data_IF_125830738434
#
_entry.id   IF_125830738434
#
_cell.length_a   1.000
_cell.length_b   1.000
_cell.length_c   1.000
_cell.angle_alpha   90.00
_cell.angle_beta   90.00
_cell.angle_gamma   90.00
#
_symmetry.space_group_name_H-M   'P 1'
#
loop_
_entity.id
_entity.type
_entity.pdbx_description
1 polymer ?
#
# COMPACT_ATOMS: atom_id res chain seq x y z
N UNK A 1 -9.65 2.59 -60.28
CA UNK A 1 -8.70 1.43 -59.46
C UNK A 1 -10.00 0.79 -58.77
N UNK A 2 -10.09 -0.57 -59.27
CA UNK A 2 -10.74 -1.46 -58.65
C UNK A 2 -10.54 -1.27 -56.70
N UNK A 3 -11.17 -1.17 -56.39
CA UNK A 3 -11.00 -1.51 -54.60
C UNK A 3 -10.96 -2.75 -54.45
N UNK A 4 -10.11 -3.37 -53.93
CA UNK A 4 -10.14 -5.04 -53.09
C UNK A 4 -11.25 -5.21 -52.39
N UNK A 5 -12.31 -5.30 -52.11
CA UNK A 5 -13.41 -5.67 -51.09
C UNK A 5 -12.87 -6.74 -50.28
N UNK A 6 -12.69 -6.62 -49.29
CA UNK A 6 -12.31 -7.53 -48.15
C UNK A 6 -13.71 -8.86 -48.51
N UNK A 7 -12.72 -9.88 -48.09
CA UNK A 7 -13.79 -11.27 -48.15
C UNK A 7 -14.68 -11.50 -46.76
N UNK A 8 -15.81 -12.07 -46.93
CA UNK A 8 -16.81 -12.55 -45.76
C UNK A 8 -15.75 -13.54 -45.27
N UNK A 9 -15.23 -14.30 -45.54
CA UNK A 9 -14.12 -15.40 -45.23
C UNK A 9 -13.07 -15.00 -44.37
N UNK A 10 -12.60 -13.48 -44.77
CA UNK A 10 -11.20 -13.25 -43.99
C UNK A 10 -11.77 -12.79 -42.93
N UNK A 11 -13.26 -11.70 -43.10
CA UNK A 11 -13.12 -11.59 -41.35
C UNK A 11 -13.62 -12.32 -40.62
N UNK A 12 -14.58 -13.37 -41.00
CA UNK A 12 -14.61 -14.58 -40.33
C UNK A 12 -13.49 -15.16 -39.71
N UNK A 13 -12.54 -15.67 -40.30
CA UNK A 13 -11.23 -16.18 -40.03
C UNK A 13 -10.35 -15.06 -38.59
N UNK A 14 -10.66 -13.74 -38.79
CA UNK A 14 -10.22 -12.58 -37.74
C UNK A 14 -10.78 -12.70 -36.59
N UNK A 15 -12.04 -12.77 -36.66
CA UNK A 15 -12.97 -13.01 -35.31
C UNK A 15 -12.95 -14.09 -34.76
N UNK A 16 -12.49 -14.78 -35.52
CA UNK A 16 -12.32 -16.62 -34.60
C UNK A 16 -10.84 -16.25 -33.92
N UNK A 17 -9.69 -16.18 -35.08
CA UNK A 17 -8.64 -16.36 -34.14
C UNK A 17 -8.62 -15.17 -33.17
N UNK A 18 -9.23 -13.81 -33.20
CA UNK A 18 -9.03 -12.86 -31.97
C UNK A 18 -10.05 -13.67 -30.88
N UNK A 19 -10.94 -14.59 -30.92
CA UNK A 19 -11.23 -15.39 -30.13
C UNK A 19 -10.89 -16.32 -29.11
N UNK A 20 -9.85 -17.43 -30.21
CA UNK A 20 -9.46 -18.15 -29.32
C UNK A 20 -8.15 -17.27 -28.49
N UNK A 21 -7.21 -16.39 -29.02
CA UNK A 21 -6.12 -15.80 -28.57
C UNK A 21 -6.55 -14.93 -26.97
N UNK A 22 -8.13 -14.51 -26.95
CA UNK A 22 -9.19 -13.71 -25.96
C UNK A 22 -9.08 -14.51 -24.76
N UNK A 23 -9.12 -15.85 -25.21
CA UNK A 23 -9.63 -16.68 -23.34
C UNK A 23 -8.24 -17.14 -23.28
N UNK A 24 -7.19 -17.47 -23.89
CA UNK A 24 -5.88 -17.98 -23.74
C UNK A 24 -5.23 -17.07 -22.63
N UNK A 25 -5.61 -15.62 -23.13
CA UNK A 25 -4.82 -14.31 -22.37
C UNK A 25 -5.87 -13.83 -21.15
N UNK A 26 -7.13 -13.74 -21.12
CA UNK A 26 -7.66 -13.16 -20.31
C UNK A 26 -7.18 -13.73 -18.79
N UNK A 27 -7.26 -15.32 -18.03
CA UNK A 27 -6.56 -15.76 -17.01
C UNK A 27 -5.71 -14.77 -16.22
N UNK A 28 -4.24 -14.88 -17.65
CA UNK A 28 -3.15 -14.62 -17.31
C UNK A 28 -3.01 -12.92 -17.19
N UNK A 29 -3.73 -12.25 -17.61
CA UNK A 29 -3.78 -10.73 -17.27
C UNK A 29 -4.51 -10.53 -16.18
N UNK A 30 -5.84 -11.68 -15.63
CA UNK A 30 -5.95 -11.49 -13.91
C UNK A 30 -5.24 -11.71 -13.23
N UNK A 31 -4.32 -12.41 -12.93
CA UNK A 31 -2.76 -12.72 -12.09
C UNK A 31 -2.37 -11.87 -12.11
N UNK A 32 -1.57 -11.79 -13.24
CA UNK A 32 -0.26 -10.47 -13.43
C UNK A 32 -0.77 -9.22 -12.88
N UNK A 33 -2.34 -8.96 -12.70
CA UNK A 33 -2.86 -7.67 -12.53
C UNK A 33 -2.39 -7.91 -11.03
N UNK A 34 -3.21 -9.31 -10.33
CA UNK A 34 -2.91 -9.23 -8.94
C UNK A 34 -1.94 -9.17 -8.14
N UNK A 35 -0.65 -9.75 -8.96
CA UNK A 35 0.64 -9.78 -8.75
C UNK A 35 1.21 -8.53 -8.50
N UNK A 36 0.65 -7.44 -9.65
CA UNK A 36 1.56 -5.86 -9.55
C UNK A 36 0.90 -5.36 -8.47
N UNK A 37 -0.73 -5.67 -8.22
CA UNK A 37 -1.02 -4.94 -6.41
C UNK A 37 -0.07 -5.58 -5.43
N UNK A 38 0.05 -6.95 -5.64
CA UNK A 38 0.25 -7.31 -3.95
C UNK A 38 2.33 -6.64 -4.09
N UNK A 39 2.77 -6.48 -5.29
CA UNK A 39 3.85 -6.00 -5.56
C UNK A 39 3.78 -4.50 -4.90
N UNK A 40 2.72 -3.65 -5.20
CA UNK A 40 2.66 -2.58 -5.25
C UNK A 40 2.29 -1.71 -3.89
N UNK A 41 1.89 -3.18 -3.35
CA UNK A 41 1.89 -3.34 -1.14
C UNK A 41 2.94 -3.41 -0.81
N UNK A 42 3.80 -4.58 -1.13
CA UNK A 42 4.97 -4.96 -0.74
C UNK A 42 6.19 -3.49 -0.62
N UNK A 43 5.56 -2.86 -1.87
CA UNK A 43 6.59 -1.82 -1.70
C UNK A 43 6.29 -0.57 -0.83
N UNK A 44 4.80 -0.09 -0.61
CA UNK A 44 4.43 0.50 0.60
C UNK A 44 4.65 0.29 1.68
N UNK A 45 4.19 -0.99 1.86
CA UNK A 45 5.30 -1.59 2.95
C UNK A 45 6.54 -1.44 3.52
N UNK A 46 7.40 -1.52 2.55
CA UNK A 46 8.86 -1.33 2.93
C UNK A 46 9.28 0.24 2.52
N UNK A 47 8.69 1.49 2.14
CA UNK A 47 8.53 2.72 2.97
C UNK A 47 8.30 3.17 3.86
N UNK A 48 7.09 2.48 4.56
CA UNK A 48 6.61 2.55 5.95
C UNK A 48 7.72 2.02 6.72
N UNK A 49 8.23 0.89 6.65
CA UNK A 49 9.07 0.11 7.27
C UNK A 49 10.56 1.04 7.48
N UNK A 50 11.03 1.51 6.18
CA UNK A 50 11.89 2.28 5.95
C UNK A 50 11.72 4.00 6.75
N UNK A 51 10.47 4.58 6.66
CA UNK A 51 10.25 5.82 7.59
C UNK A 51 10.45 5.56 9.22
N UNK A 52 9.49 4.51 9.62
CA UNK A 52 9.98 3.75 10.71
C UNK A 52 11.15 3.81 11.36
N UNK A 53 11.93 3.08 10.74
CA UNK A 53 13.44 2.89 11.32
C UNK A 53 14.15 4.51 11.05
N UNK A 54 13.71 5.92 10.08
CA UNK A 54 14.43 6.57 10.17
C UNK A 54 13.95 7.57 11.50
N UNK A 55 12.70 7.72 11.44
CA UNK A 55 12.30 8.12 13.00
C UNK A 55 12.78 7.66 14.54
N UNK A 56 12.99 6.31 14.34
CA UNK A 56 13.47 5.51 15.43
C UNK A 56 14.58 5.94 15.65
N UNK A 57 15.55 5.95 14.65
CA UNK A 57 17.00 6.77 14.82
C UNK A 57 17.18 8.09 15.04
N UNK A 58 16.63 8.45 14.77
CA UNK A 58 16.08 10.39 15.23
C UNK A 58 15.82 9.94 16.38
N UNK A 59 14.97 9.39 17.19
CA UNK A 59 14.53 9.38 18.73
C UNK A 59 15.59 8.57 19.83
N UNK A 60 16.47 7.83 18.81
CA UNK A 60 17.66 6.74 19.68
C UNK A 60 18.83 8.49 19.28
N UNK A 61 18.81 9.12 18.47
CA UNK A 61 19.78 10.51 18.99
C UNK A 61 19.52 11.26 19.54
N UNK A 62 18.08 11.18 19.96
CA UNK A 62 18.10 12.23 21.10
C UNK A 62 17.68 11.45 22.76
N UNK A 63 18.13 10.25 22.88
CA UNK A 63 17.96 9.07 24.10
C UNK A 63 16.54 9.51 24.07
N UNK A 64 15.26 9.45 23.53
CA UNK A 64 13.74 9.57 23.32
C UNK A 64 13.28 7.99 22.82
N UNK A 65 14.26 6.99 22.61
CA UNK A 65 13.78 5.38 22.40
C UNK A 65 12.90 4.76 23.37
N UNK A 66 13.09 5.16 24.70
CA UNK A 66 12.66 4.42 25.60
C UNK A 66 11.09 5.11 26.00
N UNK A 67 11.16 5.90 25.94
CA UNK A 67 9.64 7.17 26.22
C UNK A 67 8.62 6.61 25.49
N UNK A 68 6.99 6.15 26.58
CA UNK A 68 6.31 6.04 25.90
C UNK A 68 5.69 7.10 25.26
N UNK A 69 5.86 8.87 25.55
CA UNK A 69 4.75 9.88 24.96
C UNK A 69 6.40 10.60 25.32
N UNK A 70 6.57 10.17 23.83
CA UNK A 70 7.63 11.98 23.16
C UNK A 70 7.26 12.41 21.98
N UNK A 71 8.32 13.03 21.67
CA UNK A 71 8.06 14.17 20.47
C UNK A 71 9.47 14.10 20.05
N UNK A 72 10.19 13.87 18.46
CA UNK A 72 11.36 14.10 17.77
C UNK A 72 11.22 15.16 17.03
N UNK A 73 12.11 16.09 16.97
CA UNK A 73 12.53 17.46 15.70
C UNK A 73 13.19 16.48 14.39
N UNK A 74 11.93 16.57 13.43
CA UNK A 74 12.01 15.91 12.75
C UNK A 74 11.78 16.68 11.13
N UNK A 75 13.19 17.32 10.66
CA UNK A 75 13.17 18.35 9.57
C UNK A 75 12.21 19.32 9.59
N UNK A 76 12.67 19.89 10.99
CA UNK A 76 11.93 21.36 11.52
C UNK A 76 10.61 20.97 11.94
N UNK A 77 9.90 19.80 12.37
CA UNK A 77 8.61 19.54 12.51
C UNK A 77 8.54 18.55 13.59
N UNK A 78 7.82 18.33 14.42
CA UNK A 78 7.90 17.74 15.50
C UNK A 78 6.71 16.76 15.53
N UNK A 79 7.32 15.49 15.41
CA UNK A 79 6.60 13.85 15.40
C UNK A 79 6.61 13.47 16.64
N UNK A 80 5.51 13.11 17.07
CA UNK A 80 5.25 12.26 18.16
C UNK A 80 5.49 11.09 18.14
N UNK A 81 6.26 10.42 19.07
CA UNK A 81 6.49 9.02 19.29
C UNK A 81 6.23 8.23 20.16
N UNK A 82 6.25 7.19 20.66
CA UNK A 82 5.85 6.48 21.62
C UNK A 82 7.29 4.89 21.22
N UNK A 83 7.95 4.91 22.28
CA UNK A 83 9.59 4.52 22.57
C UNK A 83 9.86 4.50 21.15
N UNK A 84 10.51 5.71 20.66
CA UNK A 84 11.10 5.86 19.55
C UNK A 84 10.19 5.66 17.95
N UNK A 85 9.44 4.62 18.01
CA UNK A 85 8.37 4.84 16.97
C UNK A 85 7.42 6.09 16.37
N UNK A 86 7.10 6.26 15.48
CA UNK A 86 5.48 6.96 14.72
C UNK A 86 4.90 6.56 15.54
N UNK A 87 3.71 7.03 16.34
CA UNK A 87 2.39 6.89 16.57
C UNK A 87 1.48 6.67 15.48
N UNK A 88 0.30 5.76 15.69
CA UNK A 88 -0.76 4.60 14.20
C UNK A 88 -1.42 6.01 13.98
N UNK A 89 -0.75 6.81 13.41
CA UNK A 89 -1.61 8.27 12.07
C UNK A 89 -0.50 8.93 11.48
N UNK A 90 -1.09 9.09 9.93
CA UNK A 90 -0.27 9.35 8.79
C UNK A 90 0.16 10.92 8.73
N UNK A 91 -1.37 11.32 9.42
CA UNK A 91 -0.77 13.01 9.27
C UNK A 91 -0.15 13.91 10.17
N UNK A 92 0.55 12.77 11.19
CA UNK A 92 1.53 13.60 11.87
C UNK A 92 3.06 13.12 11.27
N UNK A 93 3.10 12.37 10.32
CA UNK A 93 4.76 12.09 9.66
C UNK A 93 4.61 12.24 8.41
N UNK A 94 3.32 12.22 7.53
CA UNK A 94 3.07 12.90 5.89
C UNK A 94 3.94 13.63 5.70
N UNK A 95 3.95 14.73 6.41
CA UNK A 95 4.85 16.09 6.55
C UNK A 95 6.47 15.90 6.58
N UNK A 96 7.54 15.01 5.69
CA UNK A 96 9.06 14.71 5.68
C UNK A 96 9.16 13.63 5.24
N UNK A 97 8.63 12.56 5.55
CA UNK A 97 9.36 11.06 5.83
C UNK A 97 8.42 10.21 5.06
N UNK A 98 7.28 9.73 5.55
CA UNK A 98 6.90 9.05 4.31
C UNK A 98 5.29 9.84 3.91
N UNK A 99 5.97 10.00 2.89
CA UNK A 99 4.30 10.63 1.59
C UNK A 99 3.81 9.55 0.60
N UNK A 100 2.41 9.23 1.28
CA UNK A 100 1.60 8.31 0.44
C UNK A 100 1.33 9.12 -0.59
N UNK A 101 1.13 8.30 -1.93
CA UNK A 101 0.73 8.64 -3.28
C UNK A 101 -0.56 8.70 -2.76
N UNK A 102 -1.70 9.83 -2.95
CA UNK A 102 -2.75 9.76 -2.95
C UNK A 102 -3.89 9.66 -3.60
N UNK A 103 -2.60 9.83 -4.75
CA UNK A 103 -3.67 9.35 -6.23
C UNK A 103 -3.89 7.76 -6.20
N UNK A 104 -2.91 6.90 -6.07
CA UNK A 104 -2.78 5.36 -5.60
C UNK A 104 -3.13 4.60 -4.30
N UNK A 105 -3.41 5.88 -3.52
CA UNK A 105 -3.51 4.86 -1.99
C UNK A 105 -3.96 5.51 -1.08
N UNK A 106 -5.39 5.27 0.08
CA UNK A 106 -6.03 6.05 0.69
C UNK A 106 -5.67 5.26 2.00
N UNK A 107 -5.86 5.81 3.06
CA UNK A 107 -5.83 5.31 4.69
C UNK A 107 -6.95 5.41 4.99
N UNK A 108 -7.04 4.49 6.66
CA UNK A 108 -8.10 4.75 7.37
C UNK A 108 -7.64 4.12 9.05
N UNK A 109 -8.27 4.08 9.59
CA UNK A 109 -7.92 3.79 11.42
C UNK A 109 -9.09 2.55 11.32
N UNK A 110 -8.06 1.12 11.77
CA UNK A 110 -8.90 -0.34 12.55
C UNK A 110 -10.05 0.24 13.38
N UNK A 111 -11.04 -0.91 13.24
CA UNK A 111 -12.53 -0.53 14.30
C UNK A 111 -12.14 -0.34 15.64
N UNK A 112 -11.10 -1.25 16.04
CA UNK A 112 -10.37 -1.10 17.58
C UNK A 112 -9.62 0.35 17.58
N UNK A 113 -9.27 1.66 16.47
CA UNK A 113 -8.27 2.04 16.20
C UNK A 113 -6.77 2.17 17.08
N UNK A 114 -6.64 1.09 17.07
CA UNK A 114 -5.18 0.52 17.34
C UNK A 114 -4.29 0.24 15.96
N UNK A 115 -5.05 0.35 14.86
CA UNK A 115 -3.66 -0.01 13.83
C UNK A 115 -3.97 1.49 12.90
N UNK A 116 -3.33 1.88 12.07
CA UNK A 116 -3.64 2.31 10.49
C UNK A 116 -3.92 1.05 9.07
N UNK A 117 -4.50 1.37 8.74
CA UNK A 117 -4.36 0.27 7.57
C UNK A 117 -4.24 1.82 6.11
N UNK A 118 -3.74 0.48 5.24
CA UNK A 118 -3.13 1.56 3.81
C UNK A 118 -3.45 0.51 2.78
N UNK A 119 -4.50 0.90 1.93
CA UNK A 119 -5.32 0.57 0.64
C UNK A 119 -5.60 1.07 -0.94
N UNK A 120 -5.50 0.44 -1.70
CA UNK A 120 -5.73 0.86 -2.96
C UNK A 120 -7.04 2.24 -3.01
N UNK A 121 -7.11 3.19 -3.74
CA UNK A 121 -7.54 4.21 -3.58
C UNK A 121 -9.34 3.93 -3.95
N UNK A 122 -9.38 3.01 -5.15
CA UNK A 122 -10.09 2.17 -5.59
C UNK A 122 -11.56 1.31 -4.76
N UNK A 123 -10.33 0.83 -3.97
CA UNK A 123 -11.08 -0.59 -3.11
C UNK A 123 -12.16 0.31 -2.47
N UNK A 124 -13.22 -0.70 -2.58
CA UNK A 124 -14.83 -0.59 -1.67
C UNK A 124 -15.46 -1.70 -1.82
N UNK A 125 -15.80 -2.33 -0.35
CA UNK A 125 -15.77 -0.92 0.84
C UNK A 125 -14.84 -1.05 1.09
N UNK A 126 -14.21 0.21 2.05
CA UNK A 126 -13.10 0.88 2.85
C UNK A 126 -12.88 -0.38 3.77
N UNK A 127 -11.43 -0.62 3.95
CA UNK A 127 -10.92 -1.45 4.95
C UNK A 127 -11.42 -1.55 6.49
N UNK A 128 -11.95 -2.11 7.41
CA UNK A 128 -12.36 -1.83 8.52
C UNK A 128 -11.63 -2.56 9.40
N UNK A 129 -10.62 -3.58 9.39
CA UNK A 129 -9.95 -4.64 10.10
C UNK A 129 -8.36 -4.78 9.45
N UNK A 130 -8.20 -5.31 10.49
CA UNK A 130 -6.90 -5.54 10.51
C UNK A 130 -6.36 -6.62 8.97
N UNK A 131 -7.80 -7.78 9.09
CA UNK A 131 -7.69 -8.64 8.56
C UNK A 131 -8.38 -8.73 7.62
N UNK A 132 -8.57 -7.70 6.97
CA UNK A 132 -8.88 -7.20 5.44
C UNK A 132 -7.72 -7.90 4.47
N UNK A 133 -8.44 -8.07 3.57
CA UNK A 133 -7.20 -8.29 2.14
C UNK A 133 -6.96 -7.23 1.99
N UNK A 134 -5.61 -7.19 0.69
CA UNK A 134 -5.21 -6.23 0.10
C UNK A 134 -4.77 -4.82 0.69
N UNK A 135 -3.82 -5.08 1.73
CA UNK A 135 -3.84 -4.09 2.93
C UNK A 135 -2.29 -4.21 3.46
N UNK A 136 -1.70 -2.87 3.39
CA UNK A 136 -0.78 -2.64 4.68
C UNK A 136 -1.67 -2.14 6.14
N UNK A 137 -0.90 -3.01 7.28
CA UNK A 137 -1.58 -2.27 8.72
C UNK A 137 -0.28 -1.74 9.00
N UNK A 138 -0.15 -0.50 10.13
CA UNK A 138 0.77 -0.14 11.17
C UNK A 138 0.28 0.02 12.44
N UNK A 139 0.86 -0.87 13.29
CA UNK A 139 0.55 -0.76 14.68
C UNK A 139 1.40 -0.01 15.44
N UNK A 140 1.24 1.28 16.35
CA UNK A 140 2.08 2.21 17.03
C UNK A 140 3.01 1.06 18.60
N UNK A 141 4.21 1.17 18.28
CA UNK A 141 5.01 0.60 19.63
C UNK A 141 4.33 0.36 20.53
N UNK A 142 4.37 -0.63 21.50
CA UNK A 142 3.49 -0.58 22.98
C UNK A 142 4.36 -0.33 24.23
N UNK A 143 5.98 -0.86 23.42
CA UNK A 143 6.82 -1.15 24.39
C UNK A 143 8.33 -0.66 23.16
N UNK A 144 9.78 -0.86 23.91
CA UNK A 144 10.56 -0.70 23.07
C UNK A 144 10.92 -1.43 22.03
N UNK A 145 10.15 -2.13 21.97
CA UNK A 145 10.15 -3.10 20.52
C UNK A 145 9.90 -2.67 19.42
N UNK A 146 10.30 -3.18 18.47
CA UNK A 146 9.94 -2.45 16.98
C UNK A 146 7.96 -2.20 16.85
N UNK A 147 7.68 -1.26 16.22
CA UNK A 147 6.25 -1.31 15.73
C UNK A 147 6.19 -2.13 14.72
N UNK A 148 4.98 -2.43 14.58
CA UNK A 148 4.59 -3.73 13.68
C UNK A 148 4.20 -3.61 12.28
N UNK A 149 4.55 -3.82 11.12
CA UNK A 149 4.02 -2.97 10.00
C UNK A 149 3.64 -4.75 8.76
N UNK A 150 2.68 -5.05 9.16
CA UNK A 150 2.28 -6.06 8.64
C UNK A 150 1.92 -5.60 7.18
N UNK A 151 0.98 -7.21 6.52
CA UNK A 151 0.19 -6.73 5.18
C UNK A 151 -0.32 -8.25 5.01
N UNK A 152 -1.19 -8.03 4.14
CA UNK A 152 -2.21 -8.34 4.00
C UNK A 152 -2.48 -9.06 2.53
N UNK A 153 -2.45 -10.22 1.50
CA UNK A 153 -2.02 -10.02 0.23
C UNK A 153 -3.54 -9.81 -0.52
N UNK A 154 -3.85 -9.29 -1.63
CA UNK A 154 -5.11 -9.30 -2.73
C UNK A 154 -5.45 -10.62 -3.01
N UNK A 155 -6.87 -10.76 -1.89
CA UNK A 155 -7.65 -11.95 -2.99
C UNK A 155 -8.29 -11.91 -3.88
N UNK A 156 -8.28 -12.67 -4.67
CA UNK A 156 -9.56 -12.66 -5.77
C UNK A 156 -10.79 -12.50 -5.16
#
# INVERSE_FOLDING_TARGET
MAARGFTLIELVIVIVVIGILAIVAIPKFVSLQLDAKNATLTGLKSGIESSRTLIYNKALAKDLHQEQNASVLVDGKLVPISYGYPLSDITLWQDGYFRLDVNYFKHSKSSDNLAMLFYFKERSPQPTTINDSCIVHYFAATSSSPAVVGFNQCLE
#
